data_IF_542688668284
#
_entry.id   IF_542688668284
#
_cell.length_a   1.000
_cell.length_b   1.000
_cell.length_c   1.000
_cell.angle_alpha   90.00
_cell.angle_beta   90.00
_cell.angle_gamma   90.00
#
_symmetry.space_group_name_H-M   'P 1'
#
loop_
_entity.id
_entity.type
_entity.pdbx_description
1 polymer ?
#
# COMPACT_ATOMS: atom_id res chain seq x y z
N UNK A 1 -15.82 -3.17 -11.91
CA UNK A 1 -15.08 -3.15 -10.42
C UNK A 1 -14.34 -2.13 -10.52
N UNK A 2 -14.71 -1.63 -9.30
CA UNK A 2 -13.91 -0.10 -8.77
C UNK A 2 -12.72 -0.46 -8.46
N UNK A 3 -11.80 0.34 -8.59
CA UNK A 3 -10.40 0.21 -8.52
C UNK A 3 -10.19 0.28 -6.63
N UNK A 4 -9.34 -0.66 -6.28
CA UNK A 4 -9.08 -1.04 -4.85
C UNK A 4 -8.45 0.26 -4.68
N UNK A 5 -8.38 0.98 -3.14
CA UNK A 5 -8.01 2.47 -2.56
C UNK A 5 -6.34 2.03 -2.55
N UNK A 6 -5.60 0.99 -1.99
CA UNK A 6 -4.27 0.91 -1.89
C UNK A 6 -3.45 0.73 -2.92
N UNK A 7 -4.36 0.98 -4.59
CA UNK A 7 -3.45 0.62 -5.74
C UNK A 7 -3.61 1.99 -6.18
N UNK A 8 -4.46 3.21 -5.90
CA UNK A 8 -4.49 4.42 -5.88
C UNK A 8 -4.00 5.30 -4.80
N UNK A 9 -3.55 4.57 -3.99
CA UNK A 9 -2.65 5.04 -3.15
C UNK A 9 -1.07 5.00 -3.41
N UNK A 10 -0.68 3.64 -3.80
CA UNK A 10 0.39 3.19 -3.98
C UNK A 10 0.85 3.93 -5.48
N UNK A 11 -0.35 4.19 -6.19
CA UNK A 11 -0.64 5.00 -7.61
C UNK A 11 0.57 6.70 -7.39
N UNK A 12 -0.46 7.00 -6.43
CA UNK A 12 -0.19 8.68 -6.00
C UNK A 12 1.27 8.26 -5.70
N UNK A 13 1.44 7.73 -4.89
CA UNK A 13 3.19 7.23 -4.50
C UNK A 13 4.27 7.37 -5.22
N UNK A 14 3.79 6.42 -6.36
CA UNK A 14 4.77 6.26 -7.49
C UNK A 14 4.93 7.59 -8.57
N UNK A 15 3.74 8.27 -8.34
CA UNK A 15 3.49 9.36 -9.03
C UNK A 15 4.75 10.73 -8.40
N UNK A 16 4.43 10.69 -7.18
CA UNK A 16 5.18 11.46 -5.74
C UNK A 16 6.94 11.66 -6.33
N UNK A 17 7.13 9.87 -6.20
CA UNK A 17 8.46 9.96 -6.20
C UNK A 17 8.97 10.26 -7.51
N UNK A 18 8.42 9.95 -8.99
CA UNK A 18 8.79 10.38 -10.02
C UNK A 18 9.11 11.49 -10.26
N UNK A 19 7.54 12.43 -9.75
CA UNK A 19 8.19 14.11 -9.64
C UNK A 19 9.00 14.38 -9.21
N UNK A 20 9.73 13.84 -8.06
CA UNK A 20 10.55 14.39 -6.92
C UNK A 20 11.49 14.08 -7.38
N UNK A 21 12.28 12.96 -7.93
CA UNK A 21 12.88 12.50 -8.30
C UNK A 21 14.02 13.13 -9.34
N UNK A 22 13.12 13.74 -10.19
CA UNK A 22 14.03 14.19 -11.85
C UNK A 22 15.37 13.95 -12.47
N UNK A 23 16.15 14.27 -12.18
CA UNK A 23 17.64 13.96 -12.71
C UNK A 23 18.97 13.18 -11.36
N UNK A 24 18.02 13.35 -10.07
CA UNK A 24 18.91 12.68 -8.77
C UNK A 24 18.78 11.25 -8.60
N UNK A 25 19.85 10.30 -8.28
CA UNK A 25 20.10 9.27 -7.73
C UNK A 25 18.26 8.42 -6.96
N UNK A 26 17.56 7.92 -7.62
CA UNK A 26 16.46 7.32 -6.86
C UNK A 26 16.32 6.67 -5.28
N UNK A 27 17.02 7.54 -4.36
CA UNK A 27 17.19 6.65 -2.96
C UNK A 27 15.91 7.50 -2.25
N UNK A 28 15.42 8.59 -2.79
CA UNK A 28 14.29 8.88 -2.28
C UNK A 28 12.59 7.90 -2.31
N UNK A 29 12.15 7.56 -0.91
CA UNK A 29 10.56 6.60 -1.30
C UNK A 29 10.09 7.23 -0.13
N UNK A 30 8.67 6.51 -0.40
CA UNK A 30 7.71 7.23 0.56
C UNK A 30 7.80 6.83 1.96
N UNK A 31 7.94 7.71 2.59
CA UNK A 31 8.17 7.75 4.11
C UNK A 31 6.79 7.84 4.72
N UNK A 32 6.16 8.77 4.63
CA UNK A 32 4.69 8.56 4.58
C UNK A 32 3.56 9.49 3.54
N UNK A 33 2.80 8.64 3.70
CA UNK A 33 1.29 8.75 2.66
C UNK A 33 0.42 9.36 3.37
N UNK A 34 -0.56 9.93 3.36
CA UNK A 34 -2.01 10.16 3.22
C UNK A 34 -2.43 10.83 2.25
N UNK A 35 -3.85 9.79 2.36
CA UNK A 35 -4.73 10.19 1.09
C UNK A 35 -6.35 10.43 1.83
N UNK A 36 -7.14 11.12 0.85
CA UNK A 36 -8.39 11.80 0.82
C UNK A 36 -9.27 10.58 -0.08
N UNK A 37 -10.38 9.99 -0.16
CA UNK A 37 -10.91 9.30 -1.03
C UNK A 37 -12.32 9.86 -1.54
N UNK A 38 -11.96 10.40 -2.35
CA UNK A 38 -13.37 11.56 -2.74
C UNK A 38 -14.34 10.68 -3.75
N UNK A 39 -13.72 10.34 -4.66
CA UNK A 39 -14.62 9.14 -5.55
C UNK A 39 -14.02 7.96 -5.92
N UNK A 40 -15.04 7.23 -5.88
CA UNK A 40 -14.32 5.72 -6.93
C UNK A 40 -14.55 5.44 -8.35
N UNK A 41 -13.23 5.90 -8.83
CA UNK A 41 -12.97 6.05 -10.64
C UNK A 41 -13.39 4.44 -11.21
N UNK A 42 -13.76 4.09 -12.18
CA UNK A 42 -14.26 3.37 -13.25
C UNK A 42 -12.73 2.40 -13.45
N UNK A 43 -12.82 1.62 -14.11
CA UNK A 43 -10.99 0.71 -14.64
C UNK A 43 -11.27 1.51 -15.65
N UNK A 44 -10.23 2.35 -16.16
CA UNK A 44 -9.62 2.94 -17.39
C UNK A 44 -8.63 3.83 -16.72
N UNK A 45 -8.08 4.94 -18.14
CA UNK A 45 -6.95 6.06 -17.57
C UNK A 45 -7.13 6.57 -16.49
N UNK A 46 -6.02 7.00 -16.10
CA UNK A 46 -6.94 8.06 -14.98
C UNK A 46 -5.38 9.00 -15.15
N UNK A 47 -5.41 9.99 -14.97
CA UNK A 47 -4.35 11.54 -14.42
C UNK A 47 -4.08 11.20 -13.21
N UNK A 48 -2.73 11.83 -12.91
CA UNK A 48 -1.92 12.13 -11.09
C UNK A 48 -1.30 13.36 -11.95
N UNK A 49 -1.77 14.54 -10.98
CA UNK A 49 -1.29 15.51 -11.18
C UNK A 49 -0.67 15.88 -9.71
N UNK A 50 0.76 16.16 -10.17
CA UNK A 50 1.80 16.48 -8.93
C UNK A 50 2.23 17.81 -8.66
N UNK A 51 2.23 18.44 -8.23
CA UNK A 51 2.69 19.22 -6.95
C UNK A 51 4.46 19.56 -6.01
N UNK A 52 5.36 19.72 -6.37
CA UNK A 52 6.11 19.80 -5.85
C UNK A 52 6.67 20.55 -4.87
N UNK A 53 6.06 20.32 -3.38
CA UNK A 53 6.19 21.35 -2.58
C UNK A 53 7.20 21.93 -1.97
N UNK A 54 7.84 21.01 -1.61
CA UNK A 54 9.64 21.37 -1.24
C UNK A 54 10.57 20.10 -1.53
N UNK A 55 11.15 20.62 -2.27
CA UNK A 55 12.67 20.04 -2.25
C UNK A 55 13.95 20.26 -1.59
N UNK A 56 14.09 18.87 -0.33
CA UNK A 56 15.18 19.61 0.53
C UNK A 56 16.30 18.31 0.44
N UNK A 57 17.16 18.33 1.19
CA UNK A 57 18.03 17.23 0.67
C UNK A 57 18.28 16.45 1.61
N UNK A 58 17.10 16.15 2.73
CA UNK A 58 16.80 14.62 3.20
C UNK A 58 14.90 14.64 2.81
N UNK A 59 14.82 15.13 2.75
CA UNK A 59 13.03 15.27 2.73
C UNK A 59 12.52 15.95 1.54
N UNK A 60 11.73 15.41 0.74
CA UNK A 60 10.47 16.38 -0.09
C UNK A 60 9.15 15.67 0.24
N UNK A 61 8.72 16.88 0.21
CA UNK A 61 6.93 17.22 -0.14
C UNK A 61 6.62 17.32 -1.69
N UNK A 62 5.72 16.05 -1.79
CA UNK A 62 4.59 16.72 -3.01
C UNK A 62 3.19 16.01 -2.78
N UNK A 63 2.34 16.84 -3.28
CA UNK A 63 1.12 16.81 -3.48
C UNK A 63 0.67 16.34 -4.41
N UNK A 64 -0.47 15.15 -4.44
CA UNK A 64 -0.57 14.34 -5.69
C UNK A 64 -2.30 14.29 -5.84
N UNK A 65 -2.95 14.50 -7.03
CA UNK A 65 -4.14 14.49 -7.45
C UNK A 65 -4.14 13.38 -8.06
N UNK A 66 -5.07 12.26 -8.00
CA UNK A 66 -5.69 10.99 -9.28
C UNK A 66 -7.06 11.62 -9.65
N UNK A 67 -6.96 11.81 -10.73
CA UNK A 67 -8.55 12.27 -11.32
C UNK A 67 -8.67 11.24 -12.57
N UNK A 68 -9.92 11.60 -12.92
CA UNK A 68 -10.76 10.76 -14.11
C UNK A 68 -11.79 11.73 -14.76
N UNK A 69 -11.71 11.89 -15.83
CA UNK A 69 -12.67 12.56 -16.36
C UNK A 69 -12.62 13.72 -16.32
N UNK A 70 -11.38 14.29 -15.88
CA UNK A 70 -11.17 15.83 -15.10
C UNK A 70 -11.96 15.91 -13.76
N UNK A 71 -12.42 14.91 -12.89
CA UNK A 71 -12.92 14.57 -11.68
C UNK A 71 -11.91 14.47 -11.09
N UNK A 72 -11.25 15.15 -9.82
CA UNK A 72 -10.39 14.56 -8.65
C UNK A 72 -10.99 13.24 -7.63
N UNK A 73 -10.71 12.30 -7.99
CA UNK A 73 -11.12 10.99 -7.43
C UNK A 73 -9.96 11.03 -5.57
N UNK A 74 -9.15 10.54 -5.78
CA UNK A 74 -8.03 10.78 -4.53
C UNK A 74 -6.79 11.93 -4.97
N UNK A 75 -7.52 12.77 -3.37
CA UNK A 75 -6.01 13.45 -3.31
C UNK A 75 -5.31 13.11 -2.08
N UNK A 76 -3.77 13.31 -2.49
CA UNK A 76 -2.51 12.46 -1.12
C UNK A 76 -1.48 13.06 -1.01
N UNK A 77 -0.89 13.69 0.08
CA UNK A 77 0.27 14.31 0.19
C UNK A 77 1.04 13.22 0.44
N UNK A 78 2.43 12.99 0.13
CA UNK A 78 3.93 12.12 0.47
C UNK A 78 4.79 12.91 0.72
N UNK A 79 5.51 12.72 1.82
CA UNK A 79 6.56 12.97 2.47
C UNK A 79 7.58 11.78 1.86
N UNK A 80 8.58 12.22 0.97
CA UNK A 80 9.32 11.51 0.46
C UNK A 80 10.79 11.96 1.39
N UNK A 81 11.85 10.91 1.74
CA UNK A 81 12.74 10.42 1.94
C UNK A 81 14.38 9.53 2.08
N UNK A 82 15.02 9.48 2.05
CA UNK A 82 16.02 8.22 2.02
C UNK A 82 15.86 7.51 3.50
N UNK A 83 15.37 6.10 3.58
CA UNK A 83 15.05 5.51 4.81
C UNK A 83 16.52 5.07 5.74
N UNK A 84 16.48 5.49 6.97
CA UNK A 84 17.83 4.98 7.49
C UNK A 84 17.38 3.81 8.02
N UNK A 85 18.21 3.14 7.46
CA UNK A 85 18.48 1.46 7.42
C UNK A 85 20.04 0.57 7.90
N UNK A 86 21.20 1.53 8.12
CA UNK A 86 22.32 0.94 8.66
C UNK A 86 22.60 0.94 10.43
N UNK A 87 21.73 1.06 11.02
CA UNK A 87 21.96 1.19 11.97
C UNK A 87 20.52 0.90 13.08
N UNK A 88 20.84 -0.06 14.46
CA UNK A 88 19.65 -0.09 15.02
C UNK A 88 18.85 1.12 15.54
N UNK A 89 17.25 0.56 15.29
CA UNK A 89 17.12 2.06 15.95
C UNK A 89 16.74 2.40 17.60
N UNK A 90 17.44 3.68 17.52
CA UNK A 90 17.42 3.71 19.29
C UNK A 90 16.35 3.31 20.27
N UNK A 91 15.05 3.76 19.82
CA UNK A 91 14.29 3.20 20.36
C UNK A 91 13.63 2.12 19.33
N UNK A 92 12.58 1.26 20.17
CA UNK A 92 11.98 0.39 19.34
C UNK A 92 10.18 0.20 20.76
N UNK A 93 9.30 0.73 20.47
CA UNK A 93 8.30 0.25 21.31
C UNK A 93 7.40 -0.93 21.24
N UNK A 94 7.47 -1.07 19.74
CA UNK A 94 6.27 -2.15 19.33
C UNK A 94 7.82 -2.47 18.29
N UNK A 95 8.70 -3.58 18.63
CA UNK A 95 9.54 -4.24 17.89
C UNK A 95 9.18 -4.87 16.64
N UNK A 96 9.29 -4.94 15.09
CA UNK A 96 8.81 -5.89 14.54
C UNK A 96 9.30 -6.87 14.71
N UNK A 97 8.56 -7.47 15.64
CA UNK A 97 8.51 -9.34 15.95
C UNK A 97 8.02 -9.86 14.49
N UNK A 98 9.12 -10.89 14.42
CA UNK A 98 8.31 -11.72 13.30
C UNK A 98 6.85 -12.67 13.63
N UNK A 99 6.08 -12.06 13.61
CA UNK A 99 4.56 -12.47 14.38
C UNK A 99 4.24 -13.55 13.27
N UNK A 100 4.81 -13.77 11.97
CA UNK A 100 4.28 -14.87 11.18
C UNK A 100 5.16 -14.76 10.22
N UNK A 101 5.58 -16.19 10.26
CA UNK A 101 6.28 -16.95 9.18
C UNK A 101 6.24 -16.12 7.77
N UNK A 102 6.98 -15.75 6.97
CA UNK A 102 7.12 -15.20 5.90
C UNK A 102 6.43 -16.15 4.78
N UNK A 103 6.74 -17.32 5.07
CA UNK A 103 5.53 -18.26 3.96
C UNK A 103 4.50 -18.86 5.09
N UNK A 104 3.23 -19.05 4.15
CA UNK A 104 1.86 -19.42 5.11
C UNK A 104 1.87 -20.74 5.24
N UNK A 105 1.69 -21.13 6.36
CA UNK A 105 1.46 -23.02 6.39
C UNK A 105 0.47 -23.74 5.51
N UNK A 106 1.09 -24.72 5.54
CA UNK A 106 0.01 -25.84 4.60
C UNK A 106 -1.43 -25.59 4.92
N UNK A 107 -1.96 -25.21 3.69
CA UNK A 107 -3.69 -25.54 3.68
C UNK A 107 -4.16 -24.01 3.91
N UNK A 108 -3.15 -22.86 4.02
CA UNK A 108 -3.72 -21.57 4.05
C UNK A 108 -3.84 -21.43 2.62
N UNK A 109 -5.10 -21.41 1.71
CA UNK A 109 -5.26 -21.16 0.06
C UNK A 109 -5.76 -19.87 0.22
N UNK A 110 -5.18 -19.70 -1.70
CA UNK A 110 -5.15 -18.47 -1.80
C UNK A 110 -6.91 -17.93 -2.42
N UNK A 111 -7.24 -17.31 -2.39
CA UNK A 111 -8.15 -16.15 -2.78
C UNK A 111 -8.43 -16.52 -3.60
N UNK A 112 -9.46 -17.67 -4.76
CA UNK A 112 -9.46 -17.64 -6.26
C UNK A 112 -10.85 -18.25 -6.41
N UNK A 113 -11.33 -18.84 -7.41
CA UNK A 113 -12.92 -19.66 -7.93
C UNK A 113 -13.05 -20.59 -6.73
N UNK A 114 -14.41 -20.25 -5.95
CA UNK A 114 -15.05 -20.94 -5.28
C UNK A 114 -14.66 -20.17 -3.18
N UNK A 115 -13.92 -19.54 -3.51
CA UNK A 115 -13.44 -18.74 -2.01
C UNK A 115 -14.79 -17.75 -1.77
N UNK A 116 -15.06 -17.48 -0.19
CA UNK A 116 -16.02 -16.65 -0.03
C UNK A 116 -15.45 -15.14 -0.65
N UNK A 117 -14.57 -14.99 -0.33
CA UNK A 117 -13.65 -13.88 -0.36
C UNK A 117 -14.17 -13.22 -2.09
N UNK A 118 -13.86 -14.01 -2.70
CA UNK A 118 -13.60 -14.16 -4.57
C UNK A 118 -14.34 -13.30 -5.24
N UNK A 119 -15.63 -13.03 -5.07
CA UNK A 119 -16.38 -12.47 -5.79
C UNK A 119 -16.08 -10.36 -5.37
N UNK A 120 -15.51 -10.06 -4.28
CA UNK A 120 -15.64 -9.10 -3.30
C UNK A 120 -14.24 -8.45 -3.70
N UNK A 121 -13.04 -9.41 -3.76
CA UNK A 121 -11.31 -9.15 -3.77
C UNK A 121 -10.86 -9.31 -5.29
N UNK A 122 -11.00 -7.83 -5.31
CA UNK A 122 -10.39 -7.68 -7.31
C UNK A 122 -8.84 -7.48 -7.34
N UNK A 123 -8.28 -7.84 -5.95
CA UNK A 123 -6.96 -7.71 -6.13
C UNK A 123 -6.24 -9.23 -5.74
N UNK A 124 -7.29 -10.13 -6.22
CA UNK A 124 -6.51 -11.95 -5.92
C UNK A 124 -6.13 -11.79 -7.68
N UNK A 125 -6.94 -11.15 -8.68
CA UNK A 125 -6.49 -10.76 -9.89
C UNK A 125 -4.81 -10.61 -10.33
N UNK A 126 -4.84 -9.71 -9.65
CA UNK A 126 -2.78 -9.75 -9.44
C UNK A 126 -2.36 -10.14 -8.26
N UNK A 127 -2.58 -10.12 -7.10
CA UNK A 127 -2.00 -10.73 -5.86
C UNK A 127 -2.42 -12.18 -5.46
N UNK A 128 -1.47 -13.16 -5.02
CA UNK A 128 -1.64 -14.00 -4.39
C UNK A 128 -2.23 -14.02 -2.74
N UNK A 129 -3.65 -13.85 -2.49
CA UNK A 129 -4.03 -13.13 -0.87
C UNK A 129 -4.29 -14.50 -0.34
N UNK A 130 -3.63 -15.00 1.02
CA UNK A 130 -4.30 -15.95 1.35
C UNK A 130 -4.51 -15.51 3.30
N UNK A 131 -5.86 -15.52 3.11
CA UNK A 131 -6.52 -14.82 4.46
C UNK A 131 -6.24 -16.24 5.62
N UNK A 132 -6.05 -16.23 6.49
CA UNK A 132 -5.90 -17.00 7.61
C UNK A 132 -7.19 -16.63 8.19
N UNK A 133 -8.60 -17.40 8.57
CA UNK A 133 -9.33 -17.07 9.34
C UNK A 133 -9.04 -18.09 10.43
N UNK A 134 -8.78 -17.18 11.52
CA UNK A 134 -8.96 -17.79 12.54
C UNK A 134 -9.42 -17.07 13.82
N UNK A 135 -9.71 -17.46 14.66
CA UNK A 135 -10.68 -17.24 16.29
C UNK A 135 -9.84 -16.65 16.84
N UNK A 136 -8.71 -16.02 16.62
CA UNK A 136 -7.76 -15.00 17.45
C UNK A 136 -8.10 -13.84 17.44
N UNK A 137 -7.97 -13.58 19.22
CA UNK A 137 -8.23 -12.34 19.58
C UNK A 137 -7.14 -11.62 20.21
N UNK A 138 -6.96 -10.71 20.43
CA UNK A 138 -5.88 -9.81 21.12
C UNK A 138 -6.04 -9.77 22.94
N UNK A 139 -5.36 -9.88 23.71
CA UNK A 139 -6.09 -9.54 25.42
C UNK A 139 -6.20 -9.04 25.54
N UNK A 140 -6.83 -7.90 25.22
CA UNK A 140 -8.22 -6.71 24.84
C UNK A 140 -9.43 -7.36 24.34
N UNK A 141 -9.29 -8.37 23.27
CA UNK A 141 -10.37 -8.91 22.89
C UNK A 141 -10.80 -8.20 21.47
N UNK A 142 -9.40 -7.79 20.89
CA UNK A 142 -9.69 -7.12 19.51
C UNK A 142 -9.48 -8.67 18.21
N UNK A 143 -10.23 -7.94 17.63
CA UNK A 143 -10.00 -9.39 16.72
C UNK A 143 -8.33 -9.34 15.66
N UNK A 144 -7.62 -10.62 15.20
CA UNK A 144 -6.66 -10.57 14.68
C UNK A 144 -6.46 -11.16 13.48
N UNK A 145 -6.11 -10.71 12.09
CA UNK A 145 -6.54 -11.03 10.90
C UNK A 145 -4.97 -11.38 10.27
N UNK A 146 -5.01 -12.24 10.29
CA UNK A 146 -3.27 -12.38 9.65
C UNK A 146 -3.62 -13.00 8.09
N UNK A 147 -3.20 -12.70 6.76
CA UNK A 147 -2.64 -12.86 5.92
C UNK A 147 -1.40 -12.41 4.97
N UNK A 148 -1.45 -13.01 4.55
CA UNK A 148 -0.17 -13.39 3.39
C UNK A 148 -0.84 -12.63 1.83
N UNK A 149 0.41 -11.64 1.95
CA UNK A 149 -0.20 -11.14 0.29
C UNK A 149 1.55 -11.05 -0.28
N UNK A 150 1.39 -11.60 -1.60
CA UNK A 150 2.81 -11.40 -2.64
C UNK A 150 1.75 -11.11 -4.20
N UNK A 151 2.68 -10.26 -4.74
CA UNK A 151 2.21 -9.99 -6.31
C UNK A 151 2.66 -11.25 -6.91
N UNK A 152 1.56 -11.35 -7.89
CA UNK A 152 1.88 -12.56 -8.74
C UNK A 152 3.17 -12.23 -9.44
N UNK A 153 3.11 -10.99 -10.08
CA UNK A 153 4.00 -10.37 -10.85
C UNK A 153 5.09 -9.07 -10.51
N UNK A 154 6.36 -9.42 -10.81
CA UNK A 154 6.82 -8.05 -10.28
C UNK A 154 7.44 -7.97 -8.62
N UNK A 155 8.07 -7.09 -7.84
CA UNK A 155 9.05 -7.16 -6.88
C UNK A 155 7.56 -6.67 -5.61
N UNK A 156 8.35 -7.48 -4.52
CA UNK A 156 7.73 -6.80 -3.18
C UNK A 156 8.91 -5.93 -3.17
N UNK A 157 8.08 -4.46 -3.03
CA UNK A 157 8.83 -3.16 -2.98
C UNK A 157 8.11 -2.52 -2.21
N UNK A 158 7.97 -1.37 -1.62
CA UNK A 158 7.96 -0.07 -0.85
C UNK A 158 6.18 0.39 -1.16
N UNK A 159 6.14 0.23 -2.61
CA UNK A 159 4.86 0.11 -2.90
C UNK A 159 3.92 -0.48 -2.97
N UNK A 160 4.28 -1.86 -2.85
CA UNK A 160 3.45 -2.76 -3.10
C UNK A 160 3.24 -3.05 -1.51
N UNK A 161 4.45 -2.69 -0.59
CA UNK A 161 3.87 -2.78 1.29
C UNK A 161 3.01 -1.33 1.24
N UNK A 162 3.06 0.02 1.02
CA UNK A 162 1.88 0.71 0.72
C UNK A 162 0.47 0.38 0.15
N UNK A 163 0.51 -0.21 -0.93
CA UNK A 163 -0.77 -0.96 -1.50
C UNK A 163 -1.69 -2.25 -0.40
N UNK A 164 -0.59 -2.76 0.56
CA UNK A 164 -1.11 -3.91 1.26
C UNK A 164 -2.03 -3.65 2.55
N UNK A 165 -1.18 -2.33 2.88
CA UNK A 165 -1.54 -2.03 4.16
C UNK A 165 -3.34 -1.45 4.40
N UNK A 166 -3.88 -1.71 2.79
CA UNK A 166 -5.49 -1.37 2.71
C UNK A 166 -6.29 -2.80 1.95
N UNK A 167 -5.34 -4.03 2.50
CA UNK A 167 -5.43 -5.22 1.76
C UNK A 167 -6.51 -5.95 3.24
N UNK A 168 -6.76 -5.74 4.32
CA UNK A 168 -7.56 -6.09 5.14
C UNK A 168 -9.18 -5.96 4.76
N UNK A 169 -9.90 -7.17 4.99
CA UNK A 169 -11.16 -7.40 4.05
C UNK A 169 -12.26 -6.29 5.29
N UNK A 170 -12.99 -5.36 5.05
CA UNK A 170 -13.83 -4.99 5.72
C UNK A 170 -14.32 -5.88 6.54
N UNK A 171 -14.77 -4.98 7.74
CA UNK A 171 -15.34 -5.71 8.96
C UNK A 171 -16.68 -5.78 9.34
#
# INVERSE_FOLDING_TARGET
PKIHGGVMLALCAKAAREAYAGSLDGSFEPVAVSADFLAAPDPGPVQLVTTVRKRGRRIGLVDVELAQDGRTCVRAVATLGEPEHLVEPLLSANPVIGLMAPEPPAGVEPIGPGHPAAPINNLARGCDIRPELTETFTADGAPVFKIWVRPKQGPVDVLFALMSGDISVPV
#
